data_IF_398155831670
#
_entry.id   IF_398155831670
#
_cell.length_a   1.000
_cell.length_b   1.000
_cell.length_c   1.000
_cell.angle_alpha   90.00
_cell.angle_beta   90.00
_cell.angle_gamma   90.00
#
_symmetry.space_group_name_H-M   'P 1'
#
loop_
_entity.id
_entity.type
_entity.pdbx_description
1 polymer ?
#
# COMPACT_ATOMS: atom_id res chain seq x y z
N UNK A 1 22.58 -40.96 45.17
CA UNK A 1 23.71 -40.35 45.50
C UNK A 1 23.38 -39.08 45.72
N UNK A 2 23.78 -38.65 46.67
CA UNK A 2 23.98 -37.46 47.05
C UNK A 2 23.70 -35.95 47.09
N UNK A 3 23.22 -35.18 47.17
CA UNK A 3 23.03 -34.04 48.29
C UNK A 3 23.82 -32.97 48.02
N UNK A 4 23.00 -31.92 48.11
CA UNK A 4 23.19 -30.64 48.56
C UNK A 4 22.58 -29.29 48.74
N UNK A 5 22.03 -28.99 49.85
CA UNK A 5 21.07 -27.67 49.72
C UNK A 5 22.00 -26.77 49.41
N UNK A 6 21.65 -25.20 49.65
CA UNK A 6 22.17 -23.73 49.65
C UNK A 6 20.79 -23.19 50.34
N UNK A 7 20.85 -22.95 51.90
CA UNK A 7 20.08 -21.91 52.20
C UNK A 7 20.90 -21.46 53.25
N UNK A 8 20.90 -19.83 53.31
CA UNK A 8 21.64 -19.08 54.18
C UNK A 8 20.95 -17.50 53.95
N UNK A 9 19.96 -17.61 55.27
CA UNK A 9 19.24 -16.12 55.99
C UNK A 9 20.41 -15.90 56.59
N UNK A 10 20.12 -14.42 56.41
CA UNK A 10 20.13 -13.05 57.55
C UNK A 10 19.96 -11.70 57.16
N UNK A 11 19.73 -10.53 58.25
CA UNK A 11 19.04 -10.36 59.23
C UNK A 11 19.15 -8.99 59.67
N UNK A 12 18.00 -8.26 59.37
CA UNK A 12 17.81 -6.78 59.68
C UNK A 12 19.04 -5.73 60.04
N UNK A 13 18.48 -4.72 60.00
CA UNK A 13 19.00 -3.38 60.54
C UNK A 13 18.25 -2.58 60.34
N UNK A 14 17.82 -1.58 61.05
CA UNK A 14 16.66 -0.44 61.31
C UNK A 14 17.53 1.30 62.38
N UNK A 15 17.61 2.07 60.87
CA UNK A 15 17.81 3.69 61.55
C UNK A 15 16.86 4.66 60.86
N UNK A 16 16.18 5.62 61.79
CA UNK A 16 16.20 6.57 62.05
C UNK A 16 16.63 8.07 61.70
N UNK A 17 15.60 8.87 61.71
CA UNK A 17 15.73 10.20 61.71
C UNK A 17 16.29 10.55 60.42
N UNK A 18 15.84 12.00 59.92
CA UNK A 18 14.86 12.97 60.20
C UNK A 18 14.87 14.28 59.79
N UNK A 19 13.85 14.95 59.80
CA UNK A 19 14.21 16.69 59.06
C UNK A 19 14.54 17.04 57.64
N UNK A 20 13.99 17.77 56.62
CA UNK A 20 12.75 19.11 57.25
C UNK A 20 12.27 19.38 55.59
N UNK A 21 11.13 20.02 56.47
CA UNK A 21 10.07 20.96 56.27
C UNK A 21 10.61 21.85 55.27
N UNK A 22 10.77 22.13 53.81
CA UNK A 22 11.34 23.14 53.32
C UNK A 22 10.58 23.10 52.16
N UNK A 23 9.23 24.74 52.71
CA UNK A 23 8.75 24.84 51.67
C UNK A 23 9.79 25.53 50.29
N UNK A 24 9.18 25.09 48.76
CA UNK A 24 9.40 26.20 48.07
C UNK A 24 8.26 26.93 47.28
N UNK A 25 8.49 28.25 47.37
CA UNK A 25 7.67 28.99 46.96
C UNK A 25 7.20 29.10 45.25
N UNK A 26 6.32 29.05 45.09
CA UNK A 26 5.80 29.27 43.82
C UNK A 26 6.21 30.53 43.27
N UNK A 27 6.72 30.40 42.09
CA UNK A 27 7.21 32.20 41.58
C UNK A 27 6.07 31.78 39.90
N UNK A 28 5.08 32.21 39.78
CA UNK A 28 4.43 32.16 38.51
C UNK A 28 5.08 33.02 37.33
N UNK A 29 5.92 32.87 37.18
CA UNK A 29 6.57 33.87 35.92
C UNK A 29 5.66 33.12 34.67
N UNK A 30 4.70 33.80 34.40
CA UNK A 30 4.27 33.66 32.79
C UNK A 30 5.13 34.08 31.66
N UNK A 31 5.52 33.02 31.15
CA UNK A 31 6.25 32.79 29.88
C UNK A 31 5.43 33.02 28.31
N UNK A 32 5.45 33.96 27.67
CA UNK A 32 4.47 34.39 26.31
C UNK A 32 5.03 33.00 25.89
N UNK A 33 3.82 32.46 25.29
CA UNK A 33 3.78 31.20 24.31
C UNK A 33 4.22 31.63 22.85
N UNK A 34 5.43 31.19 22.43
CA UNK A 34 5.92 31.08 21.18
C UNK A 34 4.39 31.02 20.21
N UNK A 35 4.05 32.09 19.87
CA UNK A 35 3.35 32.32 18.40
C UNK A 35 3.69 31.10 17.83
N UNK A 36 2.86 30.69 17.21
CA UNK A 36 2.67 29.30 16.17
C UNK A 36 3.01 30.07 14.75
N UNK A 37 4.13 29.50 14.16
CA UNK A 37 5.10 29.42 13.00
C UNK A 37 3.77 28.79 12.06
N UNK A 38 3.84 29.22 10.85
CA UNK A 38 2.81 29.18 9.86
C UNK A 38 3.22 27.38 9.81
N UNK A 39 2.77 26.51 10.07
CA UNK A 39 2.92 24.90 9.12
C UNK A 39 2.65 25.18 7.90
N UNK A 40 3.96 25.46 7.06
CA UNK A 40 3.66 24.93 5.81
C UNK A 40 2.70 23.98 5.58
N UNK A 41 1.48 24.01 4.84
CA UNK A 41 0.63 23.86 4.32
C UNK A 41 1.30 22.65 3.23
N UNK A 42 2.06 21.47 3.45
CA UNK A 42 2.21 20.97 2.22
C UNK A 42 0.98 20.10 1.88
N UNK A 43 0.01 20.81 1.44
CA UNK A 43 -0.85 19.95 0.66
C UNK A 43 -0.06 19.30 -0.64
N UNK A 44 0.06 17.98 -0.70
CA UNK A 44 0.41 17.63 -2.36
C UNK A 44 -0.96 18.36 -3.14
N UNK A 45 -0.91 18.69 -4.56
CA UNK A 45 -1.45 19.70 -5.14
C UNK A 45 -2.73 18.50 -5.90
N UNK A 46 -3.52 18.30 -4.94
CA UNK A 46 -5.04 18.16 -5.29
C UNK A 46 -5.62 18.75 -6.46
N UNK A 47 -5.31 19.83 -6.49
CA UNK A 47 -5.71 20.71 -7.71
C UNK A 47 -5.58 20.54 -8.98
N UNK A 48 -4.02 19.32 -9.02
CA UNK A 48 -3.69 18.99 -10.37
C UNK A 48 -4.49 17.70 -11.02
N UNK A 49 -5.24 16.52 -10.13
CA UNK A 49 -5.29 15.46 -10.69
C UNK A 49 -6.74 15.69 -11.67
N UNK A 50 -6.42 14.27 -12.97
CA UNK A 50 -7.71 14.48 -13.80
C UNK A 50 -8.67 14.01 -13.14
N UNK A 51 -9.87 14.20 -13.15
CA UNK A 51 -11.22 13.53 -12.98
C UNK A 51 -11.05 12.08 -13.45
N UNK A 52 -11.52 11.20 -12.41
CA UNK A 52 -11.69 9.85 -12.56
C UNK A 52 -12.73 9.42 -13.68
N UNK A 53 -12.90 8.74 -14.45
CA UNK A 53 -13.51 8.20 -15.26
C UNK A 53 -14.32 7.25 -15.26
N UNK A 54 -15.57 7.66 -14.88
CA UNK A 54 -16.92 6.10 -14.38
C UNK A 54 -17.18 5.13 -15.88
N UNK A 55 -17.47 4.40 -15.45
CA UNK A 55 -17.35 2.34 -16.46
C UNK A 55 -18.64 2.27 -16.17
N UNK A 56 -19.80 2.94 -17.01
CA UNK A 56 -21.00 2.85 -16.31
C UNK A 56 -21.19 0.97 -17.26
N UNK A 57 -20.54 0.77 -17.87
CA UNK A 57 -20.24 -0.91 -18.42
C UNK A 57 -19.53 -1.84 -17.55
N UNK A 58 -18.87 -1.13 -16.17
CA UNK A 58 -18.10 -1.66 -15.73
C UNK A 58 -17.03 -2.19 -16.82
N UNK A 59 -15.93 -2.41 -15.66
CA UNK A 59 -14.74 -2.76 -16.43
C UNK A 59 -13.78 -3.89 -15.37
N UNK A 60 -13.61 -4.87 -15.92
CA UNK A 60 -13.05 -6.22 -15.15
C UNK A 60 -11.67 -7.06 -15.60
N UNK A 61 -10.65 -7.00 -14.77
CA UNK A 61 -9.57 -8.22 -15.55
C UNK A 61 -9.79 -9.25 -14.63
N UNK A 62 -10.16 -9.12 -13.52
CA UNK A 62 -10.22 -10.66 -12.39
C UNK A 62 -11.20 -10.92 -12.54
N UNK A 63 -12.16 -10.62 -12.33
CA UNK A 63 -13.56 -10.75 -11.62
C UNK A 63 -14.55 -10.25 -11.49
N UNK A 64 -15.60 -9.76 -12.01
CA UNK A 64 -16.54 -9.24 -11.93
C UNK A 64 -17.40 -8.42 -10.86
N UNK A 65 -17.16 -9.21 -9.71
CA UNK A 65 -17.81 -9.22 -8.43
C UNK A 65 -16.74 -8.48 -7.74
N UNK A 66 -16.12 -7.72 -8.05
CA UNK A 66 -14.88 -6.86 -7.65
C UNK A 66 -15.00 -5.63 -8.41
N UNK A 67 -16.11 -5.21 -9.02
CA UNK A 67 -16.73 -3.59 -9.72
C UNK A 67 -16.59 -2.69 -8.75
N UNK A 68 -16.15 -1.56 -8.71
CA UNK A 68 -16.66 -0.87 -7.79
C UNK A 68 -18.48 -0.17 -8.26
N UNK A 69 -19.02 -0.21 -7.14
CA UNK A 69 -20.39 0.65 -7.36
C UNK A 69 -20.26 1.86 -7.61
N UNK A 70 -19.31 2.61 -6.67
CA UNK A 70 -19.15 3.55 -6.30
C UNK A 70 -17.74 4.24 -6.25
N UNK A 71 -17.58 5.32 -6.53
CA UNK A 71 -16.38 5.92 -6.28
C UNK A 71 -15.56 5.41 -4.84
N UNK A 72 -14.32 5.21 -5.27
CA UNK A 72 -13.73 4.19 -3.50
C UNK A 72 -12.11 4.60 -3.52
N UNK A 73 -12.53 5.41 -2.44
CA UNK A 73 -11.30 5.32 -1.80
C UNK A 73 -10.49 4.74 -0.96
N UNK A 74 -9.08 4.15 -1.15
CA UNK A 74 -8.18 3.24 0.04
C UNK A 74 -7.36 3.71 -0.02
N UNK A 75 -6.58 3.13 1.16
CA UNK A 75 -5.09 3.48 1.56
C UNK A 75 -4.36 1.78 1.48
N UNK A 76 -3.59 1.84 0.69
CA UNK A 76 -2.59 1.03 0.33
C UNK A 76 -1.28 0.69 1.98
N UNK A 77 -1.47 0.17 3.09
CA UNK A 77 -0.72 0.06 3.97
C UNK A 77 0.45 -0.44 3.54
N UNK A 78 1.78 0.00 3.71
CA UNK A 78 3.40 -0.53 3.92
C UNK A 78 3.94 -0.59 4.96
N UNK A 79 4.48 -1.74 5.13
CA UNK A 79 5.24 -1.83 6.13
C UNK A 79 6.71 -2.06 5.84
N UNK A 80 7.68 -1.61 6.56
CA UNK A 80 9.05 -1.43 6.23
C UNK A 80 9.57 -2.78 7.25
N UNK A 81 9.97 -3.44 6.38
CA UNK A 81 10.49 -4.98 6.88
C UNK A 81 12.39 -4.81 6.69
N UNK A 82 12.96 -5.05 7.64
CA UNK A 82 14.34 -4.72 7.55
C UNK A 82 14.77 -3.86 6.31
N UNK A 83 15.43 -4.46 5.09
CA UNK A 83 15.33 -3.75 3.70
C UNK A 83 14.41 -3.33 2.39
N UNK A 84 13.18 -3.20 2.92
CA UNK A 84 12.29 -3.59 2.19
C UNK A 84 11.13 -3.03 2.49
N UNK A 85 10.52 -1.79 2.01
CA UNK A 85 8.79 -1.46 2.12
C UNK A 85 8.20 -2.64 1.53
N UNK A 86 7.24 -2.95 2.17
CA UNK A 86 5.81 -3.89 1.35
C UNK A 86 4.73 -3.64 1.72
N UNK A 87 3.75 -3.65 0.87
CA UNK A 87 2.24 -3.71 0.59
C UNK A 87 2.02 -4.71 1.59
N UNK A 88 1.25 -4.53 2.83
CA UNK A 88 0.32 -5.57 3.70
C UNK A 88 -0.89 -5.45 3.71
N UNK A 89 -1.99 -4.73 2.78
CA UNK A 89 -3.05 -4.67 2.44
C UNK A 89 -3.65 -3.34 1.87
N UNK A 90 -4.87 -3.34 1.75
CA UNK A 90 -5.60 -2.38 1.35
C UNK A 90 -6.66 -2.43 2.55
N UNK A 91 -6.97 -1.12 3.06
CA UNK A 91 -7.90 -0.72 3.90
C UNK A 91 -9.05 0.49 3.64
N UNK A 92 -9.91 0.43 3.58
CA UNK A 92 -10.75 1.62 3.04
C UNK A 92 -10.45 2.74 3.89
N UNK A 93 -10.61 3.82 3.31
CA UNK A 93 -9.57 5.47 3.45
C UNK A 93 -11.09 5.68 4.56
N UNK A 94 -12.38 5.52 4.55
CA UNK A 94 -13.22 6.53 5.40
C UNK A 94 -13.26 6.10 6.84
N UNK A 95 -13.03 4.27 7.15
CA UNK A 95 -13.07 3.35 8.06
C UNK A 95 -12.34 3.19 8.72
N UNK A 96 -10.69 3.13 7.92
CA UNK A 96 -9.58 2.26 8.23
C UNK A 96 -9.69 0.29 8.50
N UNK A 97 -10.84 -0.10 7.93
CA UNK A 97 -10.91 -1.14 7.91
C UNK A 97 -10.31 -1.92 6.87
N UNK A 98 -9.49 -2.92 7.45
CA UNK A 98 -8.93 -3.79 6.28
C UNK A 98 -10.17 -4.50 5.20
N UNK A 99 -9.95 -4.46 4.46
CA UNK A 99 -10.44 -4.99 3.24
C UNK A 99 -9.96 -6.48 2.66
N UNK A 100 -8.73 -6.40 2.17
CA UNK A 100 -7.72 -7.07 2.03
C UNK A 100 -6.24 -7.12 2.57
N UNK A 101 -5.96 -8.50 2.42
CA UNK A 101 -4.22 -8.33 3.08
C UNK A 101 -3.50 -8.94 1.94
N UNK A 102 -2.52 -8.45 1.87
CA UNK A 102 -1.47 -9.61 0.80
C UNK A 102 -0.29 -10.35 1.99
N UNK A 103 -0.54 -11.85 1.39
CA UNK A 103 -0.06 -12.66 2.06
C UNK A 103 1.33 -12.76 0.99
N UNK A 104 2.40 -13.17 1.45
CA UNK A 104 4.00 -13.28 0.83
C UNK A 104 3.72 -15.34 0.92
N UNK A 105 3.62 -15.62 -0.19
CA UNK A 105 4.22 -17.29 -0.59
C UNK A 105 5.74 -17.59 0.33
N UNK A 106 5.90 -18.04 1.86
CA UNK A 106 7.15 -18.24 1.94
C UNK A 106 8.07 -19.25 0.81
N UNK A 107 8.62 -19.05 0.60
CA UNK A 107 10.42 -19.74 -0.21
C UNK A 107 10.13 -19.49 -1.67
N UNK A 108 9.03 -18.96 -2.24
CA UNK A 108 8.55 -18.56 -3.33
C UNK A 108 10.05 -17.74 -4.54
N UNK A 109 10.25 -18.63 -5.35
CA UNK A 109 11.30 -18.16 -6.15
C UNK A 109 10.78 -16.82 -7.43
N UNK A 110 9.63 -16.65 -7.16
CA UNK A 110 8.93 -15.97 -8.26
C UNK A 110 7.98 -14.82 -7.67
N UNK A 111 8.35 -14.37 -6.15
CA UNK A 111 7.65 -13.23 -5.22
C UNK A 111 6.40 -13.24 -5.14
N UNK A 112 5.83 -14.40 -5.02
CA UNK A 112 4.28 -14.53 -5.26
C UNK A 112 3.76 -14.10 -3.76
N UNK A 113 2.41 -13.53 -4.29
CA UNK A 113 2.00 -12.64 -3.57
C UNK A 113 0.36 -13.30 -3.43
N UNK A 114 -0.64 -13.34 -2.97
CA UNK A 114 -1.50 -13.46 -2.56
C UNK A 114 -2.31 -12.81 -2.13
N UNK A 115 -3.67 -11.80 -2.45
CA UNK A 115 -4.43 -11.17 -2.20
C UNK A 115 -5.45 -12.06 -1.58
N UNK A 116 -5.57 -11.87 -0.39
CA UNK A 116 -6.88 -12.68 0.57
C UNK A 116 -7.71 -11.21 0.95
N UNK A 117 -9.48 -12.10 1.32
CA UNK A 117 -9.85 -11.15 1.55
C UNK A 117 -10.03 -11.19 3.63
N UNK A 118 -11.06 -10.51 3.91
CA UNK A 118 -11.54 -10.57 5.76
C UNK A 118 -11.66 -11.82 6.01
N UNK A 119 -12.37 -13.06 5.19
CA UNK A 119 -12.32 -14.22 5.71
C UNK A 119 -11.01 -15.18 5.54
N UNK A 120 -10.19 -14.30 4.99
CA UNK A 120 -8.76 -15.23 4.74
C UNK A 120 -9.00 -16.05 3.62
N UNK A 121 -9.88 -15.78 2.99
CA UNK A 121 -9.86 -16.82 1.44
C UNK A 121 -9.03 -15.58 0.35
N UNK A 122 -8.29 -16.60 -0.26
CA UNK A 122 -7.37 -15.88 -1.58
C UNK A 122 -8.69 -15.73 -2.56
N UNK A 123 -8.15 -13.87 -2.75
CA UNK A 123 -9.30 -13.55 -3.97
C UNK A 123 -8.39 -13.28 -5.26
N UNK A 124 -7.06 -12.83 -5.19
CA UNK A 124 -6.15 -13.36 -6.45
C UNK A 124 -4.66 -13.76 -6.12
N UNK A 125 -3.61 -13.94 -7.32
CA UNK A 125 -2.40 -14.10 -6.97
C UNK A 125 -1.48 -13.38 -7.74
N UNK A 126 -0.57 -12.94 -7.20
CA UNK A 126 0.33 -11.81 -8.11
C UNK A 126 1.36 -12.51 -8.34
N UNK A 127 2.26 -13.35 -9.42
CA UNK A 127 3.59 -13.72 -9.17
C UNK A 127 4.46 -12.84 -10.04
N UNK A 128 5.78 -12.35 -9.50
CA UNK A 128 6.65 -11.39 -10.51
C UNK A 128 7.64 -12.66 -11.79
N UNK A 129 7.43 -12.83 -12.38
CA UNK A 129 8.10 -13.43 -13.33
C UNK A 129 9.16 -12.67 -13.84
N UNK A 130 11.20 -12.95 -13.55
CA UNK A 130 11.91 -12.21 -14.35
C UNK A 130 11.88 -10.65 -14.02
N UNK A 131 13.32 -10.66 -13.58
CA UNK A 131 13.95 -9.23 -13.76
C UNK A 131 14.61 -9.16 -14.46
N UNK A 132 14.73 -8.45 -15.83
CA UNK A 132 15.20 -7.77 -16.48
C UNK A 132 16.08 -5.89 -16.17
N UNK A 133 17.01 -5.84 -15.98
CA UNK A 133 17.66 -4.24 -15.53
C UNK A 133 16.49 -3.48 -15.67
N UNK A 134 15.23 -3.57 -16.45
CA UNK A 134 14.98 -2.01 -16.01
C UNK A 134 13.07 -2.17 -16.50
N UNK A 135 12.46 -4.00 -16.75
CA UNK A 135 11.85 -4.53 -17.22
C UNK A 135 11.26 -5.59 -15.89
N UNK A 136 10.31 -5.39 -15.46
CA UNK A 136 9.50 -6.66 -14.67
C UNK A 136 8.41 -7.01 -15.40
N UNK A 137 8.33 -8.40 -15.53
CA UNK A 137 6.83 -8.52 -15.44
C UNK A 137 6.27 -9.21 -14.40
N UNK A 138 4.84 -9.15 -14.56
CA UNK A 138 4.29 -9.82 -13.39
C UNK A 138 2.62 -10.57 -13.89
N UNK A 139 2.26 -11.52 -13.34
CA UNK A 139 1.36 -12.35 -13.78
C UNK A 139 0.41 -12.74 -12.53
N UNK A 140 -1.26 -12.38 -13.08
CA UNK A 140 -2.51 -12.82 -12.50
C UNK A 140 -3.03 -13.84 -12.52
N UNK A 141 -3.18 -14.59 -11.38
CA UNK A 141 -4.27 -15.63 -11.30
C UNK A 141 -5.40 -15.38 -10.59
N UNK A 142 -6.56 -15.93 -10.55
CA UNK A 142 -7.82 -15.66 -9.85
C UNK A 142 -7.70 -16.65 -8.74
N UNK A 143 -8.93 -16.80 -7.86
CA UNK A 143 -9.49 -17.00 -6.81
C UNK A 143 -8.59 -18.83 -6.67
N UNK A 144 -9.03 -19.59 -7.80
CA UNK A 144 -8.10 -20.98 -8.20
C UNK A 144 -6.94 -20.98 -8.49
N UNK A 145 -6.08 -21.19 -7.36
CA UNK A 145 -4.56 -21.86 -7.19
C UNK A 145 -4.51 -23.06 -8.52
N UNK A 146 -5.03 -23.32 -8.62
CA UNK A 146 -5.46 -24.43 -9.51
C UNK A 146 -5.26 -24.08 -10.98
N UNK A 147 -5.34 -22.79 -11.44
CA UNK A 147 -5.32 -22.70 -12.77
C UNK A 147 -3.66 -22.37 -13.34
N UNK A 148 -3.22 -22.81 -14.14
CA UNK A 148 -1.77 -23.06 -14.81
C UNK A 148 -1.60 -21.82 -15.43
N UNK A 149 -3.02 -21.08 -16.29
CA UNK A 149 -2.90 -20.11 -16.97
C UNK A 149 -3.15 -18.72 -16.20
N UNK A 150 -2.45 -17.75 -16.35
CA UNK A 150 -2.58 -16.54 -15.94
C UNK A 150 -4.16 -15.74 -16.57
N UNK A 151 -4.88 -15.13 -15.73
CA UNK A 151 -5.90 -14.37 -16.22
C UNK A 151 -5.52 -13.45 -16.90
N UNK A 152 -4.16 -12.27 -16.34
CA UNK A 152 -3.59 -11.79 -17.55
C UNK A 152 -2.20 -11.31 -16.76
N UNK A 153 -1.02 -11.14 -17.65
CA UNK A 153 -0.21 -10.30 -17.21
C UNK A 153 0.23 -8.68 -17.83
N UNK A 154 1.24 -7.88 -17.00
CA UNK A 154 1.64 -6.81 -17.07
C UNK A 154 2.95 -6.85 -17.31
N UNK A 155 3.47 -5.70 -17.52
CA UNK A 155 4.66 -5.29 -17.21
C UNK A 155 5.01 -4.11 -17.11
N UNK A 156 6.23 -3.76 -15.88
CA UNK A 156 6.33 -2.28 -15.93
C UNK A 156 7.89 -2.07 -15.88
N UNK A 157 7.82 -1.33 -17.07
CA UNK A 157 8.56 -0.56 -17.86
C UNK A 157 9.51 0.27 -17.59
N UNK A 158 10.88 1.32 -17.04
CA UNK A 158 10.91 2.42 -16.38
C UNK A 158 9.98 3.53 -15.77
N UNK A 159 9.36 2.03 -14.76
CA UNK A 159 8.16 2.87 -14.18
C UNK A 159 6.90 3.28 -14.51
N UNK A 160 7.01 2.71 -15.83
CA UNK A 160 5.58 2.90 -16.43
C UNK A 160 5.12 1.51 -16.70
N UNK A 161 3.35 1.55 -16.36
CA UNK A 161 2.88 0.15 -15.99
C UNK A 161 1.91 -0.03 -18.04
N UNK A 162 2.58 -1.23 -18.20
CA UNK A 162 1.91 -1.82 -19.75
C UNK A 162 1.02 -3.03 -19.16
N UNK A 163 -0.45 -2.97 -19.80
CA UNK A 163 -1.48 -4.02 -19.52
C UNK A 163 -2.22 -4.05 -20.64
N UNK A 164 -2.10 -5.46 -21.16
CA UNK A 164 -3.54 -5.56 -21.94
C UNK A 164 -4.62 -6.95 -21.63
N UNK A 165 -5.72 -6.68 -21.55
CA UNK A 165 -6.11 -7.72 -20.73
C UNK A 165 -7.85 -7.51 -21.72
N UNK A 166 -8.55 -8.87 -21.56
CA UNK A 166 -9.75 -8.97 -22.14
C UNK A 166 -10.83 -8.69 -20.81
N UNK A 167 -11.46 -7.69 -21.24
CA UNK A 167 -12.32 -6.91 -19.78
C UNK A 167 -13.73 -8.19 -19.95
N UNK A 168 -13.78 -8.89 -18.70
CA UNK A 168 -14.70 -9.77 -18.43
C UNK A 168 -16.06 -9.28 -18.71
N UNK A 169 -16.46 -8.11 -18.70
CA UNK A 169 -18.11 -7.61 -18.66
C UNK A 169 -18.33 -7.24 -20.33
N UNK A 170 -17.53 -6.89 -20.74
CA UNK A 170 -17.90 -6.81 -22.58
C UNK A 170 -17.48 -7.35 -23.41
N UNK A 171 -16.20 -8.00 -22.83
CA UNK A 171 -15.47 -9.30 -23.70
C UNK A 171 -14.53 -8.37 -24.77
N UNK A 172 -14.10 -7.33 -24.52
CA UNK A 172 -13.27 -6.59 -25.67
C UNK A 172 -11.97 -6.35 -24.92
N UNK A 173 -10.94 -6.09 -26.10
CA UNK A 173 -9.51 -5.94 -25.43
C UNK A 173 -9.16 -4.70 -25.21
N UNK A 174 -8.63 -4.88 -23.69
CA UNK A 174 -8.60 -3.03 -23.13
C UNK A 174 -7.06 -3.47 -23.13
N UNK A 175 -6.71 -2.21 -23.02
CA UNK A 175 -4.93 -1.52 -22.66
C UNK A 175 -4.98 -0.79 -21.44
N UNK A 176 -4.04 -1.27 -20.53
CA UNK A 176 -4.03 -0.36 -18.84
C UNK A 176 -2.38 -0.18 -19.02
N UNK A 177 -2.27 1.45 -18.52
CA UNK A 177 -1.11 1.99 -18.23
C UNK A 177 -1.02 3.12 -17.36
N UNK A 178 0.27 3.61 -16.95
CA UNK A 178 0.43 4.11 -16.49
C UNK A 178 1.07 5.76 -16.79
N UNK A 179 0.38 7.13 -16.32
CA UNK A 179 1.31 8.31 -16.03
C UNK A 179 1.41 9.26 -14.92
N UNK A 180 2.25 10.15 -14.93
CA UNK A 180 2.48 10.68 -13.32
C UNK A 180 4.32 10.53 -13.10
N UNK A 181 4.21 11.06 -12.02
CA UNK A 181 5.73 11.02 -10.96
C UNK A 181 5.82 10.20 -10.01
N UNK A 182 7.31 9.81 -9.55
CA UNK A 182 7.22 9.43 -8.11
C UNK A 182 6.33 9.66 -7.27
N UNK A 183 5.22 8.54 -7.00
CA UNK A 183 4.64 8.97 -5.58
C UNK A 183 3.29 9.27 -5.98
N UNK A 184 2.85 9.65 -7.10
CA UNK A 184 1.91 10.12 -8.10
C UNK A 184 1.61 9.89 -9.06
N UNK A 185 0.88 8.94 -9.36
CA UNK A 185 0.53 8.08 -10.58
C UNK A 185 -0.82 7.37 -10.91
N UNK A 186 -1.17 8.59 -12.23
CA UNK A 186 -2.21 8.16 -12.48
C UNK A 186 -2.16 7.14 -12.88
N UNK A 187 -3.65 5.53 -13.08
CA UNK A 187 -3.69 4.59 -13.95
C UNK A 187 -4.86 4.77 -15.18
N UNK A 188 -4.84 4.76 -16.60
CA UNK A 188 -5.34 4.79 -17.29
C UNK A 188 -6.05 3.82 -17.88
N UNK A 189 -7.25 3.36 -18.43
CA UNK A 189 -7.63 2.26 -19.70
C UNK A 189 -8.11 2.80 -20.90
N UNK A 190 -7.61 2.05 -21.88
CA UNK A 190 -8.47 2.63 -23.41
C UNK A 190 -8.66 1.04 -23.70
N UNK A 191 -9.98 1.41 -23.90
CA UNK A 191 -11.05 0.11 -24.28
C UNK A 191 -10.30 0.02 -26.04
N UNK A 192 -10.22 -0.99 -26.77
CA UNK A 192 -9.85 -1.37 -27.79
C UNK A 192 -8.67 -1.32 -28.00
N UNK A 193 -8.44 -1.72 -29.54
CA UNK A 193 -6.90 -1.84 -29.91
C UNK A 193 -6.43 -0.54 -31.00
N UNK A 194 -7.18 0.50 -31.45
CA UNK A 194 -7.26 1.44 -32.28
C UNK A 194 -6.59 2.39 -31.27
N UNK A 195 -5.29 3.15 -31.69
CA UNK A 195 -5.20 4.43 -31.49
C UNK A 195 -6.13 5.24 -31.07
N UNK A 196 -6.77 5.32 -32.05
CA UNK A 196 -8.01 6.28 -31.66
C UNK A 196 -8.98 6.80 -30.66
N UNK A 197 -8.77 5.34 -29.75
CA UNK A 197 -9.43 5.53 -28.73
C UNK A 197 -9.00 6.28 -27.50
N UNK A 198 -9.85 7.29 -26.55
CA UNK A 198 -9.11 8.07 -25.76
C UNK A 198 -9.13 7.59 -24.48
N UNK A 199 -7.74 7.67 -23.86
CA UNK A 199 -7.27 7.17 -22.55
C UNK A 199 -7.91 7.65 -21.46
N UNK A 200 -8.84 6.80 -20.88
CA UNK A 200 -9.77 7.46 -19.63
C UNK A 200 -8.44 7.45 -18.35
N UNK A 201 -8.73 8.05 -17.27
CA UNK A 201 -8.33 7.87 -15.76
C UNK A 201 -9.17 7.00 -15.15
N UNK A 202 -8.67 6.09 -14.40
CA UNK A 202 -9.76 4.77 -13.68
C UNK A 202 -8.93 4.85 -12.54
N UNK A 203 -7.77 5.17 -12.25
CA UNK A 203 -7.41 5.45 -10.57
C UNK A 203 -6.40 6.28 -10.47
N UNK A 204 -5.98 6.94 -9.21
CA UNK A 204 -5.13 7.59 -9.09
C UNK A 204 -4.57 7.17 -7.53
N UNK A 205 -2.89 6.77 -7.69
CA UNK A 205 -2.58 6.26 -6.59
C UNK A 205 -1.50 7.40 -6.23
N UNK A 206 -1.39 7.43 -5.00
CA UNK A 206 -0.50 9.11 -4.63
C UNK A 206 0.01 8.62 -2.93
N UNK A 207 1.71 8.78 -2.90
CA UNK A 207 1.84 9.43 -1.14
C UNK A 207 0.47 9.82 -0.36
N UNK A 208 0.52 8.54 0.87
CA UNK A 208 -0.33 9.26 2.04
C UNK A 208 0.21 10.41 2.35
N UNK A 209 -0.52 11.18 3.25
CA UNK A 209 -0.31 13.18 3.58
C UNK A 209 0.60 12.82 4.96
N UNK A 210 1.61 13.87 5.45
CA UNK A 210 2.04 13.17 6.25
C UNK A 210 1.41 13.33 7.58
N UNK A 211 1.71 12.79 8.60
CA UNK A 211 1.24 12.03 9.46
C UNK A 211 0.24 10.96 9.56
N UNK A 212 0.07 10.36 8.69
CA UNK A 212 -0.88 9.26 8.12
C UNK A 212 0.00 7.72 8.00
N UNK A 213 -0.13 6.67 8.47
CA UNK A 213 0.21 5.69 8.45
C UNK A 213 1.05 5.52 7.02
N UNK A 214 2.56 5.23 6.75
CA UNK A 214 3.34 4.72 5.65
C UNK A 214 2.20 4.24 4.51
N UNK A 215 2.31 4.50 3.17
CA UNK A 215 1.37 3.89 2.34
C UNK A 215 1.17 4.58 1.30
N UNK A 216 -0.03 4.91 0.53
CA UNK A 216 -0.54 4.97 -1.01
C UNK A 216 -2.40 5.41 -0.75
N UNK A 217 -2.39 6.82 -0.75
CA UNK A 217 -4.07 6.78 -1.01
C UNK A 217 -4.05 6.24 -2.36
N UNK A 218 -5.28 5.49 -2.59
CA UNK A 218 -5.89 5.26 -4.03
C UNK A 218 -7.08 5.46 -4.53
N UNK A 219 -7.41 6.54 -5.32
CA UNK A 219 -8.78 7.18 -5.79
C UNK A 219 -9.02 5.43 -6.85
N UNK A 220 -10.34 5.17 -6.64
CA UNK A 220 -10.64 4.58 -8.14
C UNK A 220 -12.05 4.53 -7.90
N UNK A 221 -12.31 5.04 -10.01
CA UNK A 221 -13.63 5.48 -10.30
C UNK A 221 -14.87 4.36 -10.09
N UNK A 222 -15.95 4.55 -10.08
CA UNK A 222 -17.22 3.43 -10.11
C UNK A 222 -16.88 3.16 -11.58
N UNK A 223 -17.24 1.14 -11.46
CA UNK A 223 -17.21 0.37 -12.56
C UNK A 223 -15.96 -0.03 -12.53
N UNK A 224 -14.94 -0.29 -11.58
CA UNK A 224 -13.35 -0.56 -11.98
C UNK A 224 -13.24 -1.89 -10.80
N UNK A 225 -12.71 -3.19 -11.33
CA UNK A 225 -12.33 -3.78 -11.11
C UNK A 225 -11.10 -3.50 -9.75
N UNK A 226 -11.48 -3.27 -8.39
CA UNK A 226 -10.88 -3.05 -7.20
C UNK A 226 -9.16 -3.79 -7.04
N UNK A 227 -9.83 -5.05 -7.41
CA UNK A 227 -8.17 -5.73 -7.39
C UNK A 227 -7.72 -5.88 -7.95
N UNK A 228 -8.10 -5.99 -9.33
CA UNK A 228 -7.17 -5.64 -10.71
C UNK A 228 -6.20 -4.02 -9.89
N UNK A 229 -6.64 -2.91 -9.57
CA UNK A 229 -6.16 -2.01 -9.50
C UNK A 229 -5.27 -2.16 -8.45
N UNK A 230 -5.36 -2.77 -7.19
CA UNK A 230 -4.62 -3.42 -6.09
C UNK A 230 -3.19 -3.74 -6.36
N UNK A 231 -3.37 -4.89 -7.32
CA UNK A 231 -2.39 -5.79 -7.81
C UNK A 231 -1.58 -4.94 -8.62
N UNK A 232 -2.51 -3.80 -9.52
CA UNK A 232 -1.51 -3.08 -10.41
C UNK A 232 -1.12 -1.72 -9.49
N UNK A 233 -1.20 -1.65 -8.52
CA UNK A 233 -0.26 -0.52 -7.67
C UNK A 233 0.58 -0.92 -6.81
N UNK A 234 0.55 -2.55 -6.46
CA UNK A 234 1.41 -3.73 -5.74
C UNK A 234 2.41 -3.34 -6.71
N UNK A 235 2.13 -3.54 -7.81
CA UNK A 235 3.75 -3.70 -8.91
C UNK A 235 4.09 -2.40 -8.92
N UNK A 236 3.22 -1.18 -8.79
CA UNK A 236 4.30 0.39 -8.87
C UNK A 236 5.26 0.29 -7.87
N UNK A 237 4.84 -0.13 -6.85
CA UNK A 237 5.21 0.09 -5.17
C UNK A 237 6.69 -0.81 -5.68
N UNK A 238 6.82 -2.10 -5.62
CA UNK A 238 7.72 -2.16 -6.10
C UNK A 238 9.09 -1.97 -7.17
N UNK A 239 8.25 -1.10 -7.97
CA UNK A 239 9.29 -0.77 -9.30
C UNK A 239 9.74 1.23 -8.75
N UNK A 240 9.26 1.17 -7.54
CA UNK A 240 9.78 2.37 -6.92
C UNK A 240 11.40 2.45 -6.73
N UNK A 241 11.62 3.36 -7.31
CA UNK A 241 13.26 3.40 -6.39
C UNK A 241 13.15 3.70 -4.91
N UNK A 242 13.33 2.69 -4.40
CA UNK A 242 13.59 2.69 -2.76
C UNK A 242 14.33 3.99 -2.14
N UNK A 243 13.67 4.66 -1.23
CA UNK A 243 14.07 6.01 -0.62
C UNK A 243 15.75 5.43 -0.03
N UNK A 244 15.64 4.38 0.84
CA UNK A 244 16.67 3.78 1.29
C UNK A 244 17.90 3.76 0.75
N UNK A 245 18.31 4.24 -0.85
CA UNK A 245 19.63 3.86 -1.56
C UNK A 245 19.86 5.19 -1.58
N UNK A 246 19.30 6.43 -0.90
CA UNK A 246 20.10 7.36 -0.19
C UNK A 246 20.14 7.44 0.98
N UNK A 247 20.13 7.23 2.02
CA UNK A 247 20.34 6.82 2.90
C UNK A 247 21.97 6.37 3.63
N UNK A 248 22.37 5.52 2.55
CA UNK A 248 23.35 5.05 2.78
C UNK A 248 25.00 5.34 1.79
N UNK A 249 24.82 6.61 1.20
CA UNK A 249 25.27 7.10 0.29
C UNK A 249 25.77 8.72 0.84
N UNK A 250 26.07 8.74 1.93
CA UNK A 250 26.59 9.75 3.07
C UNK A 250 27.84 9.11 3.61
#
# INVERSE_FOLDING_TARGET
MIHRHSLTKSTTARSKRSTALRRSVSYTAALPLPVPLPVLTWMPPSAKRRPLATQHLGVAALDAGYCCHEFTKLHLNVEGRLERQVVRGALENATGQTLFQVREKPLSLHRQRALVDTTEVPVATIRMSAFRRNKVSYSSFPRMETSKKPQFKFTMTHSKLEMTFTDIMTSETCRLGSEGKQGDVEIWLQRGLSEDTVRQPIAHMYRAPPGSPLGYSLDIAKGVDVVMVILVCIAVHDCEPSLIRRTLSH
#
